data_IF_793688638466
#
_entry.id   IF_793688638466
#
_cell.length_a   1.000
_cell.length_b   1.000
_cell.length_c   1.000
_cell.angle_alpha   90.00
_cell.angle_beta   90.00
_cell.angle_gamma   90.00
#
_symmetry.space_group_name_H-M   'P 1'
#
loop_
_entity.id
_entity.type
_entity.pdbx_description
1 polymer ?
#
# COMPACT_ATOMS: atom_id res chain seq x y z
N UNK A 1 29.88 2.37 -9.21
CA UNK A 1 29.01 2.27 -9.07
C UNK A 1 28.09 1.99 -8.38
N UNK A 2 27.27 3.14 -7.76
CA UNK A 2 26.22 3.24 -6.61
C UNK A 2 25.11 2.39 -6.73
N UNK A 3 25.04 1.34 -6.22
CA UNK A 3 23.53 0.07 -6.04
C UNK A 3 22.92 0.92 -5.15
N UNK A 4 22.56 1.35 -4.44
CA UNK A 4 21.40 2.29 -3.48
C UNK A 4 21.38 3.60 -4.07
N UNK A 5 20.33 4.28 -3.49
CA UNK A 5 19.28 5.36 -3.80
C UNK A 5 18.28 5.12 -3.30
N UNK A 6 17.79 6.21 -2.66
CA UNK A 6 16.69 6.74 -1.77
C UNK A 6 15.76 7.83 -2.97
N UNK A 7 14.77 7.40 -3.41
CA UNK A 7 13.48 8.05 -3.86
C UNK A 7 12.72 8.45 -2.57
N UNK A 8 12.58 9.83 -2.85
CA UNK A 8 11.33 10.59 -1.43
C UNK A 8 10.57 10.88 -2.68
N UNK A 9 9.11 11.36 -2.40
CA UNK A 9 8.00 12.79 -2.97
C UNK A 9 7.08 12.75 -1.98
N UNK A 10 6.56 13.64 -1.74
CA UNK A 10 5.98 14.51 -1.07
C UNK A 10 4.63 14.90 -1.80
N UNK A 11 3.41 14.03 -2.03
CA UNK A 11 1.73 14.10 -2.19
C UNK A 11 1.15 15.10 -1.07
N UNK A 12 0.75 16.65 -1.72
CA UNK A 12 -0.38 16.66 -1.11
C UNK A 12 -1.68 16.17 -0.54
N UNK A 13 -2.05 16.14 1.04
CA UNK A 13 -3.43 15.42 1.20
C UNK A 13 -4.21 15.92 1.16
N UNK A 14 -5.47 15.44 0.03
CA UNK A 14 -7.01 16.03 0.32
C UNK A 14 -7.43 15.34 1.83
N UNK A 15 -7.12 15.58 2.70
CA UNK A 15 -7.49 15.06 3.75
C UNK A 15 -6.66 14.69 5.31
N UNK A 16 -6.87 14.42 6.44
CA UNK A 16 -6.38 14.27 7.73
C UNK A 16 -5.12 13.47 7.39
N UNK A 17 -4.17 13.60 7.80
CA UNK A 17 -2.91 12.79 8.29
C UNK A 17 -3.92 11.56 8.81
N UNK A 18 -4.00 11.15 9.67
CA UNK A 18 -4.63 10.03 10.65
C UNK A 18 -4.82 9.21 9.75
N UNK A 19 -6.11 9.45 8.94
CA UNK A 19 -7.17 8.55 8.04
C UNK A 19 -6.33 7.98 6.81
N UNK A 20 -5.47 8.76 6.41
CA UNK A 20 -4.66 7.82 5.44
C UNK A 20 -3.26 7.25 5.50
N UNK A 21 -2.92 7.90 6.82
CA UNK A 21 -2.05 6.48 7.94
C UNK A 21 -2.94 4.88 8.73
N UNK A 22 -4.26 5.57 8.77
CA UNK A 22 -5.14 4.44 9.42
C UNK A 22 -5.37 3.59 8.32
N UNK A 23 -5.67 3.72 7.02
CA UNK A 23 -5.45 3.19 6.03
C UNK A 23 -4.91 2.63 5.69
N UNK A 24 -3.07 2.78 5.29
CA UNK A 24 -2.40 2.22 5.39
C UNK A 24 -1.89 0.96 6.33
N UNK A 25 -1.91 1.34 7.54
CA UNK A 25 -1.57 0.46 8.56
C UNK A 25 -2.83 -0.26 8.61
N UNK A 26 -4.23 -0.13 9.20
CA UNK A 26 -4.37 -1.04 9.65
C UNK A 26 -5.77 -1.39 8.33
N UNK A 27 -6.51 -0.52 7.52
CA UNK A 27 -7.71 -0.53 6.46
C UNK A 27 -7.05 -1.12 5.15
N UNK A 28 -5.49 -1.89 4.98
CA UNK A 28 -5.18 -2.10 3.27
C UNK A 28 -6.33 -3.22 2.59
N UNK A 29 -6.86 -3.73 3.88
CA UNK A 29 -7.80 -4.78 2.81
C UNK A 29 -9.25 -3.91 1.82
N UNK A 30 -9.38 -2.69 1.94
CA UNK A 30 -10.02 -2.18 1.22
C UNK A 30 -9.24 -1.17 0.20
N UNK A 31 -7.98 -1.43 0.27
CA UNK A 31 -7.54 -1.05 -1.24
C UNK A 31 -7.39 -1.96 -2.46
N UNK A 32 -8.02 -3.25 -2.56
CA UNK A 32 -8.83 -3.99 -4.13
C UNK A 32 -10.15 -3.32 -4.28
N UNK A 33 -10.37 -2.84 -3.32
CA UNK A 33 -12.13 -1.84 -3.86
C UNK A 33 -12.23 -0.73 -4.44
N UNK A 34 -10.96 0.09 -3.72
CA UNK A 34 -10.84 1.98 -3.72
C UNK A 34 -9.83 2.14 -4.86
N UNK A 35 -8.93 0.90 -5.05
CA UNK A 35 -8.06 1.15 -6.57
C UNK A 35 -7.48 0.34 -6.45
N UNK A 36 -8.44 -1.16 -7.20
CA UNK A 36 -8.23 -2.55 -8.20
C UNK A 36 -7.84 -2.10 -9.34
N UNK A 37 -7.82 -0.91 -9.47
CA UNK A 37 -7.06 -0.57 -11.31
C UNK A 37 -4.85 -0.91 -10.95
N UNK A 38 -4.98 -0.57 -10.00
CA UNK A 38 -3.58 -0.13 -9.86
C UNK A 38 -3.41 -1.76 -8.61
N UNK A 39 -3.88 -1.86 -7.21
CA UNK A 39 -3.78 -3.22 -6.62
C UNK A 39 -4.78 -3.86 -6.69
N UNK A 40 -4.63 -5.00 -6.97
CA UNK A 40 -6.00 -6.16 -7.52
C UNK A 40 -6.27 -6.74 -6.50
N UNK A 41 -5.11 -7.15 -4.79
CA UNK A 41 -5.27 -8.15 -3.98
C UNK A 41 -4.24 -7.78 -3.00
N UNK A 42 -4.80 -7.78 -1.73
CA UNK A 42 -3.97 -7.82 -0.67
C UNK A 42 -3.95 -9.04 0.20
N UNK A 43 -2.88 -9.67 0.29
CA UNK A 43 -3.38 -11.32 1.23
C UNK A 43 -2.43 -11.24 2.16
N UNK A 44 -2.99 -11.03 3.76
CA UNK A 44 -2.25 -11.33 4.64
C UNK A 44 -2.13 -12.89 4.69
N UNK A 45 -0.65 -13.48 5.27
CA UNK A 45 -0.20 -14.83 5.35
C UNK A 45 0.20 -14.85 6.56
N UNK A 46 1.02 -14.02 7.17
CA UNK A 46 1.09 -13.88 8.93
C UNK A 46 0.81 -13.17 9.86
N UNK A 47 0.51 -12.99 10.80
CA UNK A 47 -0.30 -11.85 11.93
C UNK A 47 -1.66 -11.67 11.66
N UNK A 48 -1.91 -10.44 12.61
CA UNK A 48 -2.98 -9.66 12.50
C UNK A 48 -2.69 -8.25 11.47
N UNK A 49 -3.74 -7.88 11.07
CA UNK A 49 -3.70 -7.07 10.01
C UNK A 49 -3.03 -4.97 10.57
N UNK A 50 -3.32 -5.32 12.18
CA UNK A 50 -2.42 -3.68 12.91
C UNK A 50 -1.53 -4.70 14.17
N UNK A 51 -0.73 -5.89 13.52
CA UNK A 51 0.20 -6.44 14.49
C UNK A 51 1.25 -6.13 13.74
N UNK A 52 2.43 -6.15 14.65
CA UNK A 52 3.86 -6.16 14.38
C UNK A 52 4.59 -6.90 13.76
N UNK A 53 4.96 -7.48 12.95
CA UNK A 53 5.95 -8.48 12.30
C UNK A 53 4.94 -8.95 10.99
N UNK A 54 3.66 -8.69 10.69
CA UNK A 54 2.77 -9.37 10.11
C UNK A 54 2.99 -9.09 8.84
N UNK A 55 3.06 -10.35 7.90
CA UNK A 55 3.92 -10.46 6.36
C UNK A 55 2.35 -10.50 5.49
N UNK A 56 2.36 -10.01 4.22
CA UNK A 56 1.77 -9.18 3.69
C UNK A 56 2.19 -9.71 1.78
N UNK A 57 1.56 -10.10 0.94
CA UNK A 57 1.62 -10.13 -0.40
C UNK A 57 0.35 -9.37 -1.52
N UNK A 58 0.77 -8.44 -2.20
CA UNK A 58 0.76 -7.97 -3.23
C UNK A 58 0.53 -7.49 -3.99
N UNK A 59 -0.52 -7.95 -4.84
CA UNK A 59 -0.73 -8.08 -6.26
C UNK A 59 -1.27 -6.65 -6.40
N UNK A 60 -0.70 -5.87 -7.54
CA UNK A 60 -0.18 -4.97 -8.30
C UNK A 60 0.04 -5.02 -9.54
N UNK A 61 -1.01 -4.28 -10.50
CA UNK A 61 -0.36 -3.94 -11.79
C UNK A 61 -0.14 -2.42 -11.98
N UNK A 62 1.61 -2.54 -12.61
CA UNK A 62 2.24 -1.10 -13.24
C UNK A 62 2.14 -1.84 -14.52
N UNK A 63 1.48 -0.39 -15.24
CA UNK A 63 1.96 0.17 -16.74
C UNK A 63 -0.14 0.02 -17.09
N UNK A 64 0.19 1.18 -17.93
CA UNK A 64 -1.13 0.93 -18.73
C UNK A 64 -0.92 -0.60 -20.11
N UNK A 65 -1.52 -1.38 -19.90
CA UNK A 65 -1.51 -2.33 -20.93
C UNK A 65 -2.11 -1.37 -22.03
N UNK A 66 -1.24 -1.45 -23.36
CA UNK A 66 -1.67 -0.92 -24.98
C UNK A 66 -1.89 -2.15 -25.59
#
# INVERSE_FOLDING_TARGET
MATSGTYVTEVPLKGTAEKHYKRWKSENHVFPDAIGHHIQNVTVHEGEHDSHGSIRSWNYTWGFNS
#
